data_IF_053751472657
#
_entry.id   IF_053751472657
#
_cell.length_a   1.000
_cell.length_b   1.000
_cell.length_c   1.000
_cell.angle_alpha   90.00
_cell.angle_beta   90.00
_cell.angle_gamma   90.00
#
_symmetry.space_group_name_H-M   'P 1'
#
loop_
_entity.id
_entity.type
_entity.pdbx_description
1 polymer ?
#
# COMPACT_ATOMS: atom_id res chain seq x y z
N UNK A 1 23.35 -25.41 29.67
CA UNK A 1 22.16 -26.15 28.79
C UNK A 1 22.34 -25.46 27.52
N UNK A 2 23.12 -26.07 26.60
CA UNK A 2 24.08 -25.23 25.61
C UNK A 2 23.25 -25.74 24.13
N UNK A 3 22.40 -26.54 24.35
CA UNK A 3 21.69 -27.50 23.34
C UNK A 3 21.27 -27.05 21.91
N UNK A 4 20.49 -25.16 21.90
CA UNK A 4 20.29 -24.86 20.26
C UNK A 4 21.53 -24.38 19.97
N UNK A 5 22.72 -23.78 21.26
CA UNK A 5 23.97 -22.89 20.77
C UNK A 5 25.05 -23.43 20.52
N UNK A 6 25.09 -25.42 20.27
CA UNK A 6 25.82 -25.64 20.00
C UNK A 6 25.68 -26.43 18.42
N UNK A 7 24.69 -26.01 17.42
CA UNK A 7 24.01 -26.89 16.84
C UNK A 7 24.70 -26.26 15.66
N UNK A 8 25.29 -27.17 14.22
CA UNK A 8 25.19 -26.71 12.94
C UNK A 8 24.64 -25.55 12.86
N UNK A 9 25.06 -24.86 11.70
CA UNK A 9 24.13 -23.42 11.33
C UNK A 9 23.06 -24.10 10.52
N UNK A 10 23.44 -25.03 9.75
CA UNK A 10 22.02 -25.74 8.25
C UNK A 10 20.93 -26.11 9.71
N UNK A 11 21.37 -26.85 10.86
CA UNK A 11 20.42 -27.64 11.96
C UNK A 11 19.55 -26.48 12.78
N UNK A 12 19.82 -25.22 12.83
CA UNK A 12 19.81 -24.27 13.28
C UNK A 12 18.74 -23.59 12.45
N UNK A 13 19.35 -23.26 11.19
CA UNK A 13 18.19 -23.00 10.01
C UNK A 13 16.80 -23.35 9.85
N UNK A 14 16.73 -24.68 9.86
CA UNK A 14 15.86 -25.69 9.95
C UNK A 14 15.16 -25.57 10.72
N UNK A 15 15.55 -25.64 11.90
CA UNK A 15 14.70 -25.29 13.47
C UNK A 15 13.98 -24.24 13.32
N UNK A 16 14.78 -22.76 12.83
CA UNK A 16 13.98 -21.50 13.05
C UNK A 16 12.97 -21.66 12.29
N UNK A 17 13.07 -22.15 10.91
CA UNK A 17 12.11 -21.76 10.08
C UNK A 17 10.56 -22.87 9.83
N UNK A 18 10.68 -23.48 11.20
CA UNK A 18 9.56 -24.28 11.44
C UNK A 18 8.84 -22.99 12.58
N UNK A 19 8.84 -21.48 12.64
CA UNK A 19 8.92 -20.76 13.64
C UNK A 19 8.34 -19.77 12.63
N UNK A 20 7.30 -19.01 12.77
CA UNK A 20 6.79 -17.83 12.43
C UNK A 20 8.10 -16.69 12.66
N UNK A 21 8.24 -15.80 11.45
CA UNK A 21 9.10 -14.58 11.69
C UNK A 21 9.32 -14.06 13.15
N UNK A 22 8.35 -13.43 13.56
CA UNK A 22 7.88 -12.87 14.93
C UNK A 22 8.19 -13.52 16.16
N UNK A 23 7.82 -14.97 15.99
CA UNK A 23 8.18 -15.76 17.05
C UNK A 23 10.16 -15.94 16.95
N UNK A 24 10.78 -16.55 16.22
CA UNK A 24 11.84 -16.33 16.14
C UNK A 24 12.78 -14.59 16.30
N UNK A 25 12.15 -13.90 16.26
CA UNK A 25 12.22 -12.50 17.20
C UNK A 25 12.10 -12.50 18.43
N UNK A 26 11.06 -12.85 19.38
CA UNK A 26 10.58 -13.14 20.12
C UNK A 26 12.04 -14.22 21.18
N UNK A 27 12.33 -15.15 20.32
CA UNK A 27 13.28 -16.20 20.89
C UNK A 27 14.46 -15.11 21.45
N UNK A 28 14.90 -14.52 20.84
CA UNK A 28 16.12 -13.54 21.04
C UNK A 28 15.65 -13.10 22.78
N UNK A 29 14.72 -13.04 23.45
CA UNK A 29 14.14 -13.33 24.37
C UNK A 29 14.51 -13.89 25.88
N UNK A 30 14.73 -15.36 25.56
CA UNK A 30 14.94 -16.33 26.38
C UNK A 30 15.86 -16.05 27.09
N UNK A 31 17.55 -16.26 26.51
CA UNK A 31 19.19 -16.34 26.86
C UNK A 31 19.43 -15.26 26.33
N UNK A 32 20.77 -14.77 27.25
CA UNK A 32 21.65 -14.01 26.56
C UNK A 32 22.64 -14.89 25.19
N UNK A 33 22.65 -16.33 25.54
CA UNK A 33 23.70 -17.02 24.65
C UNK A 33 22.44 -17.22 22.87
N UNK A 34 21.28 -17.08 23.39
CA UNK A 34 20.17 -17.56 22.09
C UNK A 34 20.07 -15.81 21.58
N UNK A 35 19.84 -15.25 22.05
CA UNK A 35 20.03 -13.86 21.29
C UNK A 35 21.30 -13.58 20.86
N UNK A 36 22.26 -13.49 21.05
CA UNK A 36 23.74 -13.68 20.35
C UNK A 36 23.35 -14.47 18.95
N UNK A 37 23.24 -15.26 19.11
CA UNK A 37 23.40 -16.49 18.23
C UNK A 37 22.19 -16.26 17.19
N UNK A 38 20.71 -15.49 17.69
CA UNK A 38 19.65 -15.19 17.07
C UNK A 38 20.40 -13.17 15.98
N UNK A 39 20.77 -12.71 16.47
CA UNK A 39 21.33 -11.18 16.25
C UNK A 39 22.24 -11.43 15.43
N UNK A 40 23.11 -12.85 14.39
CA UNK A 40 24.34 -12.66 13.73
C UNK A 40 23.77 -12.20 12.78
N UNK A 41 23.98 -11.22 11.94
CA UNK A 41 24.01 -10.76 11.00
C UNK A 41 23.91 -12.05 9.70
N UNK A 42 24.98 -12.87 9.57
CA UNK A 42 24.71 -13.82 8.39
C UNK A 42 23.51 -14.86 8.88
N UNK A 43 23.15 -15.21 9.92
CA UNK A 43 21.80 -15.44 10.17
C UNK A 43 20.35 -14.65 9.74
N UNK A 44 20.75 -13.57 10.40
CA UNK A 44 19.24 -12.89 9.92
C UNK A 44 19.34 -12.44 8.19
N UNK A 45 20.24 -12.43 7.52
CA UNK A 45 20.45 -12.38 6.02
C UNK A 45 19.62 -13.72 5.72
N UNK A 46 20.11 -14.26 6.15
CA UNK A 46 19.64 -16.25 5.67
C UNK A 46 17.96 -15.93 5.92
N UNK A 47 17.62 -16.05 6.95
CA UNK A 47 16.09 -15.50 7.30
C UNK A 47 15.74 -14.77 6.92
N UNK A 48 15.76 -13.66 6.54
CA UNK A 48 15.14 -12.76 5.45
C UNK A 48 15.04 -13.07 4.59
N UNK A 49 15.97 -13.63 3.54
CA UNK A 49 16.11 -14.18 2.46
C UNK A 49 15.18 -15.77 2.03
N UNK A 50 14.91 -16.32 2.96
CA UNK A 50 13.89 -17.72 3.02
C UNK A 50 12.75 -17.54 3.59
N UNK A 51 13.00 -16.56 5.11
CA UNK A 51 11.39 -16.78 5.74
C UNK A 51 10.98 -14.97 5.39
N UNK A 52 10.96 -14.71 4.75
CA UNK A 52 10.46 -13.44 4.05
C UNK A 52 10.60 -12.86 2.89
N UNK A 53 11.24 -13.82 1.71
CA UNK A 53 11.67 -13.29 0.58
C UNK A 53 11.14 -12.28 -0.60
N UNK A 54 9.57 -12.29 -0.35
CA UNK A 54 9.13 -11.06 -0.98
C UNK A 54 9.17 -9.55 -0.37
N UNK A 55 9.78 -9.26 0.63
CA UNK A 55 9.94 -8.43 1.43
C UNK A 55 10.99 -6.92 1.46
N UNK A 56 10.46 -5.81 1.13
CA UNK A 56 11.16 -4.98 0.67
C UNK A 56 13.00 -4.70 0.95
N UNK A 57 13.10 -5.41 1.70
CA UNK A 57 14.49 -5.67 2.93
C UNK A 57 15.16 -6.84 2.21
N UNK A 58 14.65 -7.81 1.64
CA UNK A 58 14.93 -8.87 1.12
C UNK A 58 15.45 -8.81 -0.24
N UNK A 59 14.26 -8.17 -1.35
CA UNK A 59 14.35 -7.15 -2.47
C UNK A 59 15.42 -6.74 -2.70
N UNK A 60 15.97 -6.24 -1.78
CA UNK A 60 16.84 -4.87 -1.69
C UNK A 60 18.08 -5.79 -1.74
N UNK A 61 18.50 -6.78 -0.25
CA UNK A 61 19.72 -7.44 0.09
C UNK A 61 20.23 -8.85 -1.62
N UNK A 62 19.32 -8.95 -2.64
CA UNK A 62 19.37 -9.25 -3.51
C UNK A 62 20.55 -8.78 -4.35
N UNK A 63 19.66 -7.61 -4.70
CA UNK A 63 20.10 -6.22 -5.60
C UNK A 63 21.51 -5.74 -4.92
N UNK A 64 21.57 -5.89 -3.82
CA UNK A 64 23.12 -5.27 -3.17
C UNK A 64 23.82 -6.50 -3.52
N UNK A 65 23.88 -7.74 -3.38
CA UNK A 65 24.40 -8.71 -3.87
C UNK A 65 25.11 -9.18 -5.14
N UNK A 66 24.06 -8.65 -5.96
CA UNK A 66 23.73 -8.66 -7.40
C UNK A 66 25.07 -7.36 -7.94
N UNK A 67 25.15 -6.53 -7.67
CA UNK A 67 25.91 -5.29 -8.14
C UNK A 67 27.18 -5.59 -6.82
N UNK A 68 27.70 -6.24 -6.21
CA UNK A 68 28.70 -6.39 -5.25
C UNK A 68 28.84 -5.11 -4.58
N UNK A 69 27.53 -4.41 -3.92
CA UNK A 69 27.85 -3.48 -2.87
C UNK A 69 27.81 -3.81 -1.08
N UNK A 70 29.21 -5.08 -1.24
CA UNK A 70 29.51 -5.13 -0.13
C UNK A 70 30.02 -4.61 0.91
N UNK A 71 30.14 -3.20 0.90
CA UNK A 71 30.51 -2.29 1.86
C UNK A 71 29.12 -2.11 2.58
N UNK A 72 28.11 -1.45 1.61
CA UNK A 72 26.70 -1.38 2.26
C UNK A 72 26.07 -2.46 3.00
N UNK A 73 26.41 -4.00 2.22
CA UNK A 73 25.76 -5.30 2.92
C UNK A 73 26.37 -5.17 4.42
N UNK A 74 27.55 -4.93 4.30
CA UNK A 74 28.28 -4.97 5.96
C UNK A 74 27.82 -3.88 6.97
N UNK A 75 27.55 -2.94 6.11
CA UNK A 75 27.36 -1.53 7.53
C UNK A 75 25.79 -1.80 8.17
N UNK A 76 25.10 -2.23 7.25
CA UNK A 76 23.66 -2.57 8.32
C UNK A 76 23.39 -3.65 9.20
N UNK A 77 22.84 -2.78 10.52
CA UNK A 77 22.40 -3.88 10.95
C UNK A 77 21.47 -5.00 10.71
N UNK A 78 21.52 -5.89 10.16
CA UNK A 78 20.82 -7.26 9.53
C UNK A 78 19.61 -7.77 10.52
N UNK A 79 19.98 -7.53 12.22
CA UNK A 79 19.28 -8.09 13.15
C UNK A 79 18.33 -7.58 13.35
N UNK A 80 18.21 -5.83 13.08
CA UNK A 80 17.28 -4.79 12.86
C UNK A 80 16.38 -5.01 11.73
N UNK A 81 17.19 -4.84 10.64
CA UNK A 81 16.58 -5.07 9.27
C UNK A 81 15.44 -6.65 9.19
N UNK A 82 16.33 -7.47 10.01
CA UNK A 82 15.12 -8.81 10.24
C UNK A 82 13.69 -8.56 11.20
N UNK A 83 14.22 -7.91 12.02
CA UNK A 83 13.17 -7.89 12.97
C UNK A 83 12.25 -6.96 12.69
N UNK A 84 12.02 -5.99 12.07
CA UNK A 84 11.01 -5.19 11.77
C UNK A 84 10.26 -5.55 10.79
N UNK A 85 10.89 -6.33 9.43
CA UNK A 85 10.19 -6.96 8.34
C UNK A 85 9.30 -8.47 8.97
N UNK A 86 9.86 -9.19 9.85
CA UNK A 86 9.24 -9.73 10.41
C UNK A 86 8.09 -9.16 11.55
N UNK A 87 8.35 -8.27 12.22
CA UNK A 87 7.11 -7.69 12.74
C UNK A 87 6.12 -7.16 12.26
N UNK A 88 6.90 -6.47 10.61
CA UNK A 88 5.62 -6.04 9.52
C UNK A 88 4.36 -7.07 9.12
N UNK A 89 5.31 -8.72 8.82
CA UNK A 89 4.97 -9.67 8.06
C UNK A 89 3.71 -10.29 9.40
N UNK A 90 4.16 -10.33 10.60
CA UNK A 90 3.24 -10.21 11.74
C UNK A 90 1.80 -9.60 11.94
N UNK A 91 2.26 -8.43 11.41
CA UNK A 91 0.91 -7.33 11.75
C UNK A 91 0.21 -7.62 10.37
N UNK A 92 0.47 -7.71 9.23
CA UNK A 92 -0.36 -7.93 8.74
C UNK A 92 -1.32 -9.08 8.25
N UNK A 93 -0.70 -9.90 8.51
CA UNK A 93 -0.47 -12.02 9.01
C UNK A 93 -1.80 -12.18 10.40
N UNK A 94 -1.67 -10.99 10.96
CA UNK A 94 -2.97 -10.74 11.85
C UNK A 94 -4.02 -9.60 11.96
N UNK A 95 -4.28 -8.67 10.84
CA UNK A 95 -4.95 -8.00 10.93
C UNK A 95 -4.77 -6.63 11.85
N UNK A 96 -3.88 -6.40 12.02
CA UNK A 96 -3.45 -5.45 13.15
C UNK A 96 -2.23 -4.26 12.34
N UNK A 97 -2.04 -3.43 13.05
CA UNK A 97 -0.80 -2.50 12.73
C UNK A 97 0.12 -1.54 13.72
N UNK A 98 1.31 -1.41 13.95
CA UNK A 98 2.08 -1.53 15.12
C UNK A 98 1.50 -0.10 15.73
N UNK A 99 1.03 1.05 14.42
CA UNK A 99 1.68 2.09 15.39
C UNK A 99 0.11 3.07 14.43
N UNK A 100 -0.09 4.05 14.51
CA UNK A 100 -1.06 4.70 13.89
C UNK A 100 -0.49 6.21 14.03
N UNK A 101 -0.22 7.24 13.04
CA UNK A 101 0.07 8.68 13.18
C UNK A 101 -1.43 9.22 12.19
N UNK A 102 -2.05 10.19 13.06
CA UNK A 102 -2.49 11.54 12.30
C UNK A 102 -1.79 12.59 12.07
N UNK A 103 -2.64 13.27 11.07
CA UNK A 103 -2.06 14.66 10.19
C UNK A 103 -3.00 14.84 10.12
N UNK A 104 -3.30 16.27 11.06
CA UNK A 104 -5.11 16.92 10.74
C UNK A 104 -4.87 18.17 9.39
N UNK A 105 -5.27 17.52 8.31
CA UNK A 105 -5.88 18.74 7.63
C UNK A 105 -6.50 19.85 7.34
N UNK A 106 -6.10 20.79 7.89
CA UNK A 106 -6.95 21.83 8.24
C UNK A 106 -7.80 22.11 7.21
N UNK A 107 -9.23 23.20 7.41
CA UNK A 107 -10.28 23.21 7.23
C UNK A 107 -9.63 24.43 5.73
N UNK A 108 -10.22 23.18 4.58
CA UNK A 108 -9.43 24.38 3.36
C UNK A 108 -10.65 25.21 2.85
N UNK A 109 -11.29 26.33 3.85
CA UNK A 109 -12.35 26.59 3.45
C UNK A 109 -12.02 27.41 1.69
N UNK A 110 -13.15 27.04 0.88
CA UNK A 110 -12.75 27.89 -0.58
C UNK A 110 -11.46 27.68 -1.38
N UNK A 111 -10.49 26.72 -0.72
CA UNK A 111 -9.30 26.51 -1.23
C UNK A 111 -9.23 25.33 -1.79
N UNK A 112 -9.78 24.28 -1.63
CA UNK A 112 -10.20 23.16 -2.20
C UNK A 112 -11.69 22.46 -2.59
N UNK A 113 -12.19 22.31 -3.78
CA UNK A 113 -13.15 22.39 -4.06
C UNK A 113 -12.99 20.78 -5.43
N UNK A 114 -12.89 19.81 -4.52
CA UNK A 114 -12.74 18.60 -5.79
C UNK A 114 -13.30 18.71 -7.58
N UNK A 115 -13.33 17.91 -7.93
CA UNK A 115 -14.33 17.73 -9.75
C UNK A 115 -15.10 16.07 -8.50
N UNK A 116 -16.21 17.48 -8.53
CA UNK A 116 -17.35 16.20 -7.96
C UNK A 116 -17.72 14.99 -9.14
N UNK A 117 -17.69 14.01 -8.36
CA UNK A 117 -17.98 12.65 -9.05
C UNK A 117 -19.50 12.80 -9.55
N UNK A 118 -19.84 12.10 -11.14
CA UNK A 118 -21.37 11.74 -11.18
C UNK A 118 -21.92 10.89 -10.14
N UNK A 119 -23.34 11.42 -10.07
CA UNK A 119 -23.78 10.52 -9.11
C UNK A 119 -24.03 9.16 -9.09
N UNK A 120 -23.57 8.53 -8.35
CA UNK A 120 -23.21 6.66 -8.25
C UNK A 120 -24.04 6.31 -6.90
N UNK A 121 -24.90 5.00 -7.68
CA UNK A 121 -25.85 4.52 -6.47
C UNK A 121 -25.61 3.09 -6.65
N UNK A 122 -25.51 2.25 -5.82
CA UNK A 122 -25.18 0.74 -5.48
C UNK A 122 -26.86 0.42 -5.04
N UNK A 123 -27.67 -0.30 -5.92
CA UNK A 123 -29.08 -0.37 -6.07
C UNK A 123 -29.03 -2.22 -5.80
N UNK A 124 -29.89 -2.32 -4.87
CA UNK A 124 -30.05 -4.12 -5.02
C UNK A 124 -31.42 -4.26 -4.62
N UNK A 125 -32.27 -4.65 -5.22
CA UNK A 125 -33.95 -5.05 -4.48
C UNK A 125 -34.77 -3.50 -4.21
N UNK A 126 -35.12 -3.32 -3.73
CA UNK A 126 -35.36 -2.32 -3.19
C UNK A 126 -34.62 -1.29 -2.10
N UNK A 127 -33.21 -1.39 -2.20
CA UNK A 127 -32.29 -0.71 -1.44
C UNK A 127 -31.36 0.14 -2.51
N UNK A 128 -31.56 1.11 -2.03
CA UNK A 128 -30.57 2.29 -2.47
C UNK A 128 -29.44 3.06 -2.17
N UNK A 129 -27.90 2.85 -2.24
CA UNK A 129 -27.40 3.72 -1.36
C UNK A 129 -26.32 4.29 -2.28
N UNK A 130 -25.92 5.86 -2.40
CA UNK A 130 -25.02 6.78 -2.28
C UNK A 130 -23.53 5.54 -2.30
N UNK A 131 -22.81 6.01 -3.57
CA UNK A 131 -21.32 4.84 -4.18
C UNK A 131 -20.51 6.35 -4.40
N UNK A 132 -20.43 7.60 -4.12
CA UNK A 132 -19.70 8.96 -4.72
C UNK A 132 -18.70 8.93 -3.34
N UNK A 133 -17.71 9.58 -3.18
CA UNK A 133 -17.10 10.35 -2.34
C UNK A 133 -16.07 11.52 -2.51
N UNK A 134 -16.12 12.28 -2.35
CA UNK A 134 -14.90 13.62 -2.55
C UNK A 134 -13.33 12.91 -3.33
N UNK A 135 -13.07 13.84 -4.27
CA UNK A 135 -11.78 13.66 -4.47
C UNK A 135 -10.81 13.98 -3.04
N UNK A 136 -9.54 13.19 -2.64
CA UNK A 136 -8.74 13.65 -2.11
C UNK A 136 -7.65 14.73 -2.26
N UNK A 137 -7.43 15.86 -0.76
CA UNK A 137 -6.45 16.95 -1.30
C UNK A 137 -5.47 16.53 -1.09
N UNK A 138 -4.89 15.26 -0.98
CA UNK A 138 -3.77 15.21 -0.63
C UNK A 138 -3.06 13.58 -2.12
N UNK A 139 -1.88 13.24 -1.62
CA UNK A 139 -1.58 12.17 -2.59
C UNK A 139 -0.15 11.41 -2.05
N UNK A 140 -0.15 9.90 -2.51
CA UNK A 140 1.12 9.58 -1.80
C UNK A 140 1.92 8.78 -3.13
N UNK A 141 3.09 8.93 -3.66
CA UNK A 141 3.92 8.54 -4.36
C UNK A 141 4.56 7.06 -3.63
N UNK A 142 4.23 6.02 -4.09
CA UNK A 142 4.82 4.31 -3.69
C UNK A 142 6.09 4.29 -3.86
N UNK A 143 6.56 4.80 -5.04
CA UNK A 143 8.42 4.49 -5.06
C UNK A 143 8.88 5.34 -4.69
N UNK A 144 8.54 6.78 -4.64
CA UNK A 144 9.06 7.79 -3.64
C UNK A 144 8.98 7.72 -2.25
N UNK A 145 8.06 6.82 -1.78
CA UNK A 145 7.66 6.94 -0.68
C UNK A 145 7.29 7.90 0.33
N UNK A 146 6.55 9.06 -0.21
CA UNK A 146 6.79 10.33 -0.15
C UNK A 146 4.98 10.56 -0.29
N UNK A 147 4.57 11.27 1.08
CA UNK A 147 3.00 11.85 0.73
C UNK A 147 2.97 13.45 0.86
N UNK A 148 2.31 14.02 -0.07
CA UNK A 148 1.89 15.11 -0.58
C UNK A 148 0.44 15.84 0.23
N UNK A 149 0.39 16.70 1.21
CA UNK A 149 -0.85 16.84 1.54
C UNK A 149 -0.41 18.55 1.96
N UNK A 150 -1.76 19.24 2.14
CA UNK A 150 -1.83 20.78 2.62
C UNK A 150 -1.72 21.30 4.14
N UNK A 151 -1.30 21.93 4.23
CA UNK A 151 -0.29 22.66 5.95
C UNK A 151 -1.38 23.91 5.41
N UNK A 152 -1.16 24.51 7.06
CA UNK A 152 -1.29 26.21 7.14
C UNK A 152 -0.65 26.99 6.47
N UNK A 153 -1.53 27.96 6.06
CA UNK A 153 -0.71 29.71 5.09
C UNK A 153 -1.12 28.85 4.04
N UNK A 154 -2.03 28.29 3.15
CA UNK A 154 -2.40 27.87 1.72
C UNK A 154 -1.03 27.45 1.25
N UNK A 155 -0.11 26.36 2.17
CA UNK A 155 0.96 25.55 1.39
C UNK A 155 0.80 24.16 1.29
N UNK A 156 1.58 23.77 0.69
CA UNK A 156 1.64 22.04 0.80
C UNK A 156 2.87 21.27 0.71
N UNK A 157 3.22 20.48 1.71
CA UNK A 157 4.38 19.47 2.66
C UNK A 157 4.59 18.22 2.02
N UNK A 158 5.17 17.97 1.78
CA UNK A 158 5.93 16.76 1.29
C UNK A 158 6.57 16.07 2.42
N UNK A 159 6.00 14.78 2.33
CA UNK A 159 6.39 13.70 4.23
C UNK A 159 6.87 13.01 3.50
N UNK A 160 8.35 12.36 3.84
CA UNK A 160 9.01 11.36 3.64
C UNK A 160 8.56 10.17 4.42
N UNK A 161 7.69 9.32 4.46
CA UNK A 161 7.46 8.33 5.15
C UNK A 161 8.34 6.91 5.87
N UNK A 162 9.11 7.17 5.27
CA UNK A 162 10.24 6.57 6.02
C UNK A 162 11.53 6.89 6.96
N UNK A 163 11.81 8.11 5.90
CA UNK A 163 12.77 8.84 7.23
C UNK A 163 12.18 9.85 8.23
N UNK A 164 10.99 10.10 8.05
CA UNK A 164 9.98 11.16 8.60
C UNK A 164 10.30 12.43 8.44
N UNK A 165 10.85 12.96 7.07
CA UNK A 165 11.48 14.22 6.79
C UNK A 165 10.83 15.04 6.14
N UNK A 166 10.28 15.96 6.16
CA UNK A 166 9.32 16.95 6.08
C UNK A 166 9.85 18.01 5.25
N UNK A 167 9.21 18.30 4.12
CA UNK A 167 9.75 20.03 3.14
C UNK A 167 8.27 20.17 2.55
N UNK A 168 8.60 21.46 2.79
CA UNK A 168 7.33 22.57 1.87
C UNK A 168 7.71 22.52 0.45
N UNK A 169 6.60 21.82 0.20
CA UNK A 169 6.58 21.90 -1.52
C UNK A 169 6.41 23.67 -2.51
N UNK A 170 7.28 23.68 -3.70
CA UNK A 170 7.25 25.20 -4.17
C UNK A 170 5.81 25.54 -4.28
N UNK A 171 4.81 25.09 -4.04
CA UNK A 171 3.37 25.54 -4.44
C UNK A 171 2.59 26.06 -3.51
N UNK A 172 1.58 26.95 -3.70
CA UNK A 172 1.47 27.20 -2.75
C UNK A 172 -0.43 27.55 -3.50
N UNK A 173 -1.47 27.72 -2.88
CA UNK A 173 -2.61 27.29 -3.26
C UNK A 173 -3.47 29.47 -2.81
N UNK A 174 -2.58 30.09 -2.30
CA UNK A 174 -3.07 31.40 -2.35
C UNK A 174 -3.58 31.90 -3.54
N UNK A 175 -4.52 32.28 -4.07
CA UNK A 175 -5.71 32.96 -5.27
C UNK A 175 -6.14 31.64 -5.82
N UNK A 176 -6.01 30.69 -5.64
CA UNK A 176 -5.79 28.97 -6.44
C UNK A 176 -6.72 28.18 -5.21
N UNK A 177 -8.37 27.80 -6.41
CA UNK A 177 -8.87 26.36 -6.04
C UNK A 177 -8.42 25.49 -6.79
N UNK A 178 -7.18 24.46 -5.62
CA UNK A 178 -6.66 22.97 -6.19
C UNK A 178 -8.36 22.31 -6.21
N UNK A 179 -8.11 21.64 -7.48
CA UNK A 179 -9.32 20.74 -7.58
C UNK A 179 -8.69 19.47 -7.39
N UNK A 180 -7.33 19.19 -7.21
CA UNK A 180 -6.63 17.85 -7.04
C UNK A 180 -5.13 17.79 -6.96
N UNK A 181 -4.40 16.78 -6.47
CA UNK A 181 -3.25 16.60 -6.23
C UNK A 181 -2.56 15.05 -6.79
N UNK A 182 -1.90 15.00 -7.68
CA UNK A 182 -1.12 13.64 -8.02
C UNK A 182 0.15 13.70 -8.09
N UNK A 183 0.56 12.25 -7.13
CA UNK A 183 2.33 12.44 -7.59
C UNK A 183 2.27 10.94 -7.95
N UNK A 184 2.91 10.58 -8.89
CA UNK A 184 2.97 9.30 -9.71
C UNK A 184 4.30 9.18 -10.38
N UNK A 185 5.55 7.84 -10.50
CA UNK A 185 6.58 8.34 -11.43
C UNK A 185 7.38 9.23 -11.68
N UNK A 186 7.71 9.99 -10.18
CA UNK A 186 8.51 11.19 -9.99
C UNK A 186 8.18 12.25 -10.76
N UNK A 187 6.54 12.54 -10.69
CA UNK A 187 5.81 13.67 -10.95
C UNK A 187 4.61 13.85 -9.96
N UNK A 188 5.03 15.00 -9.34
CA UNK A 188 3.88 16.32 -8.79
C UNK A 188 2.79 16.88 -9.46
N UNK A 189 1.61 16.43 -9.17
CA UNK A 189 0.68 17.75 -10.10
C UNK A 189 0.16 17.73 -9.47
N UNK A 190 -0.09 19.34 -8.99
CA UNK A 190 -1.59 20.04 -8.89
C UNK A 190 -2.36 20.40 -10.19
N UNK A 191 -3.22 20.28 -10.23
CA UNK A 191 -4.26 20.93 -10.79
C UNK A 191 -5.86 21.65 -10.00
N UNK A 192 -5.49 22.94 -10.85
CA UNK A 192 -5.98 23.86 -9.62
C UNK A 192 -7.04 25.05 -11.04
N UNK A 193 -7.53 25.90 -10.65
CA UNK A 193 -8.42 27.10 -11.07
C UNK A 193 -8.32 28.29 -10.36
N UNK A 194 -7.94 29.52 -10.81
CA UNK A 194 -8.36 30.49 -10.47
C UNK A 194 -9.30 30.93 -9.64
N UNK A 195 -9.03 31.51 -8.44
CA UNK A 195 -10.14 31.48 -6.97
C UNK A 195 -11.09 32.76 -7.56
N UNK A 196 -10.70 33.90 -8.53
CA UNK A 196 -11.77 34.75 -8.63
C UNK A 196 -11.85 34.37 -10.47
N UNK A 197 -13.29 34.92 -10.74
CA UNK A 197 -13.16 34.16 -12.12
C UNK A 197 -12.76 35.59 -13.28
N UNK A 198 -12.24 34.66 -14.18
CA UNK A 198 -12.17 35.07 -15.08
C UNK A 198 -12.73 35.99 -16.04
N UNK A 199 -13.89 35.89 -16.04
CA UNK A 199 -15.26 36.04 -16.98
C UNK A 199 -16.14 36.06 -16.25
N UNK A 200 -17.07 37.08 -16.08
CA UNK A 200 -19.05 36.42 -15.45
C UNK A 200 -19.87 36.18 -16.51
N UNK A 201 -20.35 35.28 -16.59
CA UNK A 201 -21.56 34.79 -18.00
C UNK A 201 -22.78 34.97 -16.77
N UNK A 202 -23.26 35.45 -15.53
CA UNK A 202 -24.51 36.11 -15.22
C UNK A 202 -24.15 36.76 -13.80
N UNK A 203 -25.14 36.95 -13.07
CA UNK A 203 -25.25 36.99 -11.72
C UNK A 203 -24.63 36.20 -10.19
N UNK A 204 -24.30 35.41 -10.89
CA UNK A 204 -23.74 33.65 -10.15
C UNK A 204 -23.10 33.21 -10.75
N UNK A 205 -23.10 33.03 -11.99
CA UNK A 205 -21.90 31.65 -12.90
C UNK A 205 -20.26 32.86 -13.23
N UNK A 206 -19.41 32.58 -12.50
CA UNK A 206 -17.97 33.10 -13.44
C UNK A 206 -17.28 31.58 -14.55
N UNK A 207 -16.82 31.99 -15.19
CA UNK A 207 -15.75 31.21 -15.80
C UNK A 207 -14.26 31.19 -14.96
N UNK A 208 -13.94 30.23 -14.91
CA UNK A 208 -12.55 29.96 -13.87
C UNK A 208 -11.30 29.46 -14.93
N UNK A 209 -10.30 30.12 -15.15
CA UNK A 209 -9.33 29.39 -15.78
C UNK A 209 -8.73 28.32 -14.90
N UNK A 210 -8.23 27.08 -15.63
CA UNK A 210 -7.66 25.88 -15.42
C UNK A 210 -6.64 25.60 -15.41
N UNK A 211 -5.40 25.13 -14.90
CA UNK A 211 -4.10 24.99 -14.53
C UNK A 211 -3.65 23.87 -14.19
N UNK A 212 -2.92 23.62 -14.46
CA UNK A 212 -1.98 22.30 -14.02
C UNK A 212 -0.41 23.22 -14.05
N UNK A 213 0.13 22.63 -12.09
CA UNK A 213 1.57 23.08 -11.77
C UNK A 213 2.32 21.90 -11.91
N UNK A 214 3.03 21.27 -12.76
CA UNK A 214 4.16 20.21 -12.64
C UNK A 214 4.98 20.62 -11.88
N UNK A 215 5.76 19.24 -10.79
CA UNK A 215 7.08 19.43 -10.39
C UNK A 215 7.67 18.39 -10.43
N UNK A 216 9.36 18.16 -10.78
CA UNK A 216 9.75 16.67 -11.07
C UNK A 216 10.18 16.59 -9.45
N UNK A 217 9.80 15.19 -9.10
CA UNK A 217 10.45 14.67 -8.26
C UNK A 217 11.53 13.67 -7.83
N UNK A 218 12.32 14.07 -7.44
CA UNK A 218 13.83 13.33 -7.33
C UNK A 218 13.43 13.16 -5.59
N UNK A 219 13.82 11.97 -5.29
CA UNK A 219 14.33 12.00 -3.64
C UNK A 219 16.13 11.55 -4.61
N UNK A 220 16.93 12.09 -3.44
CA UNK A 220 18.86 11.91 -3.42
C UNK A 220 18.74 10.51 -3.38
N UNK A 221 17.75 10.03 -2.85
CA UNK A 221 17.84 8.22 -2.07
C UNK A 221 18.61 7.10 -2.43
N UNK A 222 19.76 6.73 -2.45
CA UNK A 222 20.28 5.55 -2.45
C UNK A 222 19.05 4.29 -1.63
N UNK A 223 18.71 3.51 -2.32
CA UNK A 223 17.44 3.43 -1.59
C UNK A 223 17.60 2.59 -0.46
N UNK A 224 19.26 1.59 -0.60
CA UNK A 224 19.68 1.04 0.84
C UNK A 224 19.34 1.61 2.04
N UNK A 225 19.27 2.89 2.17
CA UNK A 225 19.50 4.05 3.44
C UNK A 225 18.12 4.01 3.86
N UNK A 226 17.13 3.45 3.02
CA UNK A 226 15.66 3.32 3.51
C UNK A 226 15.19 1.92 3.82
N UNK A 227 16.49 1.17 4.32
CA UNK A 227 16.40 0.16 5.45
C UNK A 227 16.50 0.71 6.81
N UNK A 228 15.93 0.08 7.51
CA UNK A 228 15.91 0.32 9.04
C UNK A 228 17.42 0.66 9.64
N UNK A 229 17.86 1.35 9.47
CA UNK A 229 19.16 2.18 10.42
C UNK A 229 18.87 3.16 11.16
N UNK A 230 19.57 3.74 11.76
CA UNK A 230 19.86 5.45 12.54
C UNK A 230 20.71 6.48 11.54
N UNK A 231 19.85 6.55 10.18
CA UNK A 231 19.97 7.49 9.41
C UNK A 231 20.81 7.46 8.18
N UNK A 232 19.93 7.77 7.01
CA UNK A 232 20.28 8.92 5.72
C UNK A 232 20.99 8.38 4.59
N UNK A 233 21.11 8.70 3.13
CA UNK A 233 21.03 8.13 2.00
C UNK A 233 21.20 9.41 0.86
N UNK A 234 22.28 9.32 -0.07
CA UNK A 234 22.02 9.20 -1.52
C UNK A 234 22.58 8.39 -2.96
N UNK A 235 22.34 7.76 -4.15
CA UNK A 235 21.48 7.90 -5.13
C UNK A 235 21.02 6.67 -5.99
N UNK A 236 20.60 5.96 -7.09
CA UNK A 236 18.91 5.82 -7.48
C UNK A 236 18.68 5.12 -8.59
N UNK A 237 17.64 5.32 -9.48
CA UNK A 237 16.84 4.61 -10.74
C UNK A 237 16.42 3.32 -11.45
N UNK A 238 16.32 2.72 -12.47
CA UNK A 238 14.87 3.48 -12.84
C UNK A 238 13.71 2.23 -13.71
N UNK A 239 12.51 2.15 -14.12
CA UNK A 239 11.54 2.34 -14.58
C UNK A 239 10.23 3.10 -15.24
N UNK A 240 9.37 2.15 -16.12
CA UNK A 240 8.49 2.83 -16.56
C UNK A 240 6.75 2.40 -16.78
N UNK A 241 5.63 3.43 -16.78
CA UNK A 241 4.47 2.74 -17.19
C UNK A 241 3.63 4.33 -17.43
N UNK A 242 2.43 3.51 -18.15
CA UNK A 242 1.42 4.72 -18.90
C UNK A 242 0.26 4.76 -18.06
N UNK A 243 -0.53 5.76 -18.41
CA UNK A 243 -1.67 5.87 -17.04
C UNK A 243 -2.94 5.63 -17.74
N UNK A 244 -4.16 4.93 -17.28
CA UNK A 244 -5.05 4.31 -17.87
C UNK A 244 -6.62 5.79 -18.73
N UNK A 245 -7.08 4.79 -19.62
CA UNK A 245 -8.16 5.18 -20.13
C UNK A 245 -9.12 4.08 -20.09
N UNK A 246 -10.59 4.65 -20.27
CA UNK A 246 -11.94 4.06 -19.74
C UNK A 246 -12.48 3.91 -20.81
N UNK A 247 -13.02 2.34 -21.41
CA UNK A 247 -13.94 1.89 -22.25
C UNK A 247 -14.79 0.76 -21.61
N UNK A 248 -16.00 0.71 -22.30
CA UNK A 248 -16.66 0.03 -21.62
C UNK A 248 -17.10 -0.65 -22.62
N UNK A 249 -17.49 -1.87 -22.48
CA UNK A 249 -17.65 -3.32 -23.56
C UNK A 249 -18.64 -4.33 -22.86
N UNK A 250 -19.36 -3.69 -21.94
CA UNK A 250 -20.27 -4.34 -21.47
C UNK A 250 -21.80 -4.15 -21.24
N UNK A 251 -22.30 -4.52 -22.93
CA UNK A 251 -23.62 -4.54 -23.49
C UNK A 251 -23.56 -4.45 -25.21
N UNK A 252 -24.08 -5.80 -25.37
CA UNK A 252 -25.23 -6.22 -25.35
C UNK A 252 -25.78 -7.70 -25.90
N UNK A 253 -27.28 -7.82 -25.72
CA UNK A 253 -27.77 -9.35 -25.90
C UNK A 253 -27.86 -9.62 -27.55
N UNK A 254 -27.13 -11.16 -27.76
CA UNK A 254 -27.96 -11.91 -28.27
C UNK A 254 -26.89 -13.17 -28.63
N UNK A 255 -27.63 -14.36 -28.29
CA UNK A 255 -27.07 -15.40 -28.60
C UNK A 255 -25.59 -16.01 -28.09
N UNK A 256 -25.41 -16.55 -27.09
CA UNK A 256 -24.15 -17.41 -27.40
C UNK A 256 -24.02 -18.84 -27.95
N UNK A 257 -23.12 -19.05 -27.99
CA UNK A 257 -22.21 -20.24 -28.19
C UNK A 257 -20.81 -20.18 -27.32
N UNK A 258 -20.23 -19.90 -26.13
CA UNK A 258 -19.16 -20.35 -25.76
C UNK A 258 -19.24 -20.53 -24.22
N UNK A 259 -20.75 -21.71 -23.61
CA UNK A 259 -20.25 -21.38 -22.48
C UNK A 259 -19.16 -22.57 -21.98
N UNK A 260 -17.68 -20.96 -21.38
CA UNK A 260 -16.49 -21.84 -21.37
C UNK A 260 -16.21 -22.26 -19.97
N UNK A 261 -16.92 -23.85 -19.50
CA UNK A 261 -16.39 -24.21 -18.80
C UNK A 261 -15.15 -25.33 -19.49
N UNK A 262 -13.69 -24.96 -18.57
CA UNK A 262 -12.63 -25.32 -19.22
C UNK A 262 -12.15 -24.71 -20.38
N UNK A 263 -11.33 -23.57 -19.91
CA UNK A 263 -10.67 -22.66 -20.26
C UNK A 263 -9.97 -22.28 -19.50
N UNK A 264 -8.67 -22.76 -19.24
CA UNK A 264 -7.16 -22.40 -18.57
C UNK A 264 -7.43 -21.22 -17.84
N UNK A 265 -6.68 -21.11 -16.54
CA UNK A 265 -6.27 -19.53 -16.02
C UNK A 265 -5.49 -18.77 -16.96
N UNK A 266 -5.82 -17.94 -17.34
CA UNK A 266 -5.08 -16.53 -17.51
C UNK A 266 -4.31 -16.18 -16.34
N UNK A 267 -3.05 -15.68 -16.31
CA UNK A 267 -2.41 -15.05 -14.90
C UNK A 267 -3.01 -13.65 -15.02
N UNK A 268 -2.40 -13.21 -13.62
CA UNK A 268 -2.96 -11.90 -13.30
C UNK A 268 -2.60 -10.57 -14.53
N UNK A 269 -1.34 -11.29 -15.10
CA UNK A 269 -0.76 -10.82 -16.49
C UNK A 269 -2.02 -9.88 -17.24
N UNK A 270 -2.65 -10.70 -17.78
CA UNK A 270 -3.55 -10.28 -18.77
C UNK A 270 -4.74 -9.68 -18.05
N UNK A 271 -4.83 -9.24 -16.86
CA UNK A 271 -6.00 -8.21 -16.48
C UNK A 271 -5.82 -6.89 -16.71
N UNK A 272 -5.38 -6.39 -17.67
CA UNK A 272 -5.75 -4.76 -17.93
C UNK A 272 -6.17 -3.71 -16.91
N UNK A 273 -5.57 -2.61 -16.34
CA UNK A 273 -5.93 -1.93 -14.84
C UNK A 273 -7.06 -1.19 -15.21
N UNK A 274 -7.47 -0.84 -16.81
CA UNK A 274 -8.60 0.02 -17.06
C UNK A 274 -9.99 -0.85 -17.21
N UNK A 275 -10.18 -2.58 -17.24
CA UNK A 275 -11.33 -3.11 -17.30
C UNK A 275 -11.62 -2.68 -15.73
N UNK A 276 -13.50 -2.72 -15.94
CA UNK A 276 -14.21 -2.47 -14.41
C UNK A 276 -14.08 -4.34 -14.32
N UNK A 277 -14.07 -4.28 -13.25
CA UNK A 277 -14.25 -5.53 -12.33
C UNK A 277 -15.41 -5.98 -12.02
N UNK A 278 -15.97 -7.01 -13.01
CA UNK A 278 -17.35 -7.61 -13.16
C UNK A 278 -17.89 -7.90 -11.96
N UNK A 279 -18.61 -7.40 -11.54
CA UNK A 279 -19.12 -7.29 -9.96
C UNK A 279 -20.61 -8.53 -10.37
N UNK A 280 -20.40 -9.46 -11.31
CA UNK A 280 -20.79 -10.91 -10.88
C UNK A 280 -20.19 -12.00 -10.78
N UNK A 281 -18.84 -11.71 -10.59
CA UNK A 281 -17.68 -13.10 -10.37
C UNK A 281 -16.89 -12.84 -9.48
N UNK A 282 -16.79 -11.10 -8.65
CA UNK A 282 -16.36 -11.33 -7.17
C UNK A 282 -17.19 -10.92 -6.12
N UNK A 283 -16.96 -11.98 -4.88
CA UNK A 283 -17.51 -11.74 -3.95
C UNK A 283 -19.00 -10.81 -3.49
N UNK A 284 -19.94 -11.59 -4.54
CA UNK A 284 -21.14 -10.37 -3.95
C UNK A 284 -21.85 -11.12 -2.49
N UNK A 285 -22.15 -9.98 -1.68
CA UNK A 285 -22.85 -8.34 -1.94
C UNK A 285 -22.19 -7.67 -1.15
N UNK A 286 -20.35 -8.00 -1.28
CA UNK A 286 -19.41 -7.28 -1.22
C UNK A 286 -19.02 -6.38 -2.52
N UNK A 287 -18.57 -4.71 -2.44
CA UNK A 287 -18.24 -3.80 -3.37
C UNK A 287 -17.03 -3.58 -2.93
N UNK A 288 -15.72 -4.14 -3.57
CA UNK A 288 -14.64 -3.53 -3.61
C UNK A 288 -14.31 -2.21 -4.23
N UNK A 289 -14.45 -1.05 -3.01
CA UNK A 289 -14.78 0.72 -2.97
C UNK A 289 -13.01 1.05 -3.25
N UNK A 290 -11.84 0.34 -2.54
CA UNK A 290 -10.52 0.95 -2.63
C UNK A 290 -9.71 -0.24 -2.74
N UNK A 291 -8.49 -0.27 -3.06
CA UNK A 291 -7.80 -1.07 -3.02
C UNK A 291 -6.02 -0.54 -3.34
N UNK A 292 -5.09 -1.19 -2.72
CA UNK A 292 -3.87 -1.11 -2.99
C UNK A 292 -3.17 -2.45 -3.04
N UNK A 293 -2.03 -2.48 -3.69
CA UNK A 293 -1.56 -3.89 -4.36
C UNK A 293 0.25 -3.61 -4.48
N UNK A 294 0.53 -4.09 -3.07
CA UNK A 294 2.22 -3.76 -3.31
C UNK A 294 2.65 -5.86 -3.94
N UNK A 295 2.59 -5.75 -5.15
CA UNK A 295 3.47 -6.86 -6.02
C UNK A 295 4.12 -7.51 -5.67
N UNK A 296 5.17 -6.66 -5.58
CA UNK A 296 6.60 -6.81 -5.13
C UNK A 296 6.55 -7.75 -3.49
N UNK A 297 5.92 -7.21 -2.35
CA UNK A 297 6.13 -7.38 -1.70
C UNK A 297 4.83 -8.90 -1.87
N UNK A 298 3.90 -9.06 -2.45
CA UNK A 298 2.37 -9.64 -2.29
C UNK A 298 1.66 -9.51 -1.15
N UNK A 299 1.30 -8.41 -1.11
CA UNK A 299 0.42 -7.51 0.01
C UNK A 299 -0.78 -6.95 -1.26
N UNK A 300 -2.37 -7.14 -0.77
CA UNK A 300 -3.36 -6.61 -1.41
C UNK A 300 -3.97 -5.74 -0.40
N UNK A 301 -4.32 -4.82 -0.33
CA UNK A 301 -4.67 -4.42 1.04
C UNK A 301 -6.78 -3.66 0.23
N UNK A 302 -7.56 -4.27 0.83
CA UNK A 302 -8.74 -4.31 0.15
C UNK A 302 -9.79 -3.24 1.01
N UNK A 303 -10.30 -2.23 0.67
CA UNK A 303 -11.75 -1.98 1.36
C UNK A 303 -12.90 -2.44 0.90
N UNK A 304 -13.69 -2.98 0.99
CA UNK A 304 -15.07 -3.37 0.81
C UNK A 304 -16.39 -3.55 1.94
N UNK A 305 -17.25 -2.90 1.28
CA UNK A 305 -18.49 -2.20 1.80
C UNK A 305 -19.79 -2.98 0.67
N UNK A 306 -20.93 -3.33 1.51
CA UNK A 306 -21.99 -3.80 1.10
C UNK A 306 -23.35 -3.43 2.16
N UNK A 307 -24.65 -3.23 2.04
CA UNK A 307 -25.73 -2.55 2.67
C UNK A 307 -25.71 -2.82 4.21
N UNK A 308 -24.62 -3.89 4.92
CA UNK A 308 -24.37 -4.26 6.19
C UNK A 308 -23.29 -4.09 6.97
N UNK A 309 -22.31 -3.84 6.18
CA UNK A 309 -21.00 -4.23 6.58
C UNK A 309 -19.77 -3.95 5.88
N UNK A 310 -18.61 -2.65 6.60
CA UNK A 310 -17.65 -2.08 6.16
C UNK A 310 -16.55 -2.97 6.45
N UNK A 311 -15.51 -3.02 5.87
CA UNK A 311 -14.17 -4.05 6.20
C UNK A 311 -13.17 -3.90 5.65
N UNK A 312 -12.31 -3.54 6.44
CA UNK A 312 -10.66 -3.17 5.76
C UNK A 312 -10.22 -4.81 5.86
N UNK A 313 -9.26 -4.93 4.94
CA UNK A 313 -8.51 -6.69 4.60
C UNK A 313 -7.55 -6.51 4.52
N UNK A 314 -6.57 -7.18 4.61
CA UNK A 314 -5.08 -7.93 4.05
C UNK A 314 -4.84 -8.68 3.53
N UNK A 315 -4.87 -9.08 2.27
CA UNK A 315 -4.17 -10.56 1.44
C UNK A 315 -2.82 -10.33 1.20
N UNK A 316 -2.60 -11.74 1.82
CA UNK A 316 -1.08 -12.16 1.25
C UNK A 316 -0.80 -13.15 0.71
N UNK A 317 -0.04 -12.97 -0.57
CA UNK A 317 0.23 -14.21 -1.47
C UNK A 317 0.89 -15.24 -0.86
N UNK A 318 0.77 -17.09 -1.40
CA UNK A 318 1.90 -17.77 -0.94
C UNK A 318 3.39 -17.13 -1.02
N UNK A 319 4.06 -16.81 0.12
CA UNK A 319 5.63 -16.89 -0.16
C UNK A 319 6.06 -18.30 -0.53
N UNK A 320 6.96 -18.61 -1.96
CA UNK A 320 6.65 -19.69 -2.66
C UNK A 320 8.68 -20.29 -1.99
N UNK A 321 8.46 -21.01 -0.44
CA UNK A 321 9.28 -21.26 1.01
C UNK A 321 8.81 -22.20 1.88
N UNK A 322 7.54 -22.23 2.15
CA UNK A 322 7.05 -21.94 3.55
C UNK A 322 6.90 -23.65 3.23
N UNK A 323 7.14 -24.52 2.64
CA UNK A 323 6.69 -25.72 2.74
C UNK A 323 6.50 -27.20 3.99
N UNK A 324 5.83 -26.45 4.53
CA UNK A 324 5.61 -27.04 6.00
C UNK A 324 3.78 -27.16 6.46
N UNK A 325 2.79 -26.05 5.97
CA UNK A 325 1.62 -26.47 6.02
C UNK A 325 1.26 -27.29 5.14
N UNK A 326 1.45 -27.68 4.01
CA UNK A 326 0.70 -28.47 3.11
C UNK A 326 0.69 -30.36 3.10
N UNK A 327 0.35 -30.20 4.48
CA UNK A 327 0.49 -32.07 4.63
C UNK A 327 -0.81 -32.48 5.21
N UNK A 328 -1.73 -32.14 5.63
CA UNK A 328 -3.12 -32.67 5.25
C UNK A 328 -4.59 -32.44 4.90
N UNK A 329 -4.91 -33.53 3.55
CA UNK A 329 -6.11 -33.27 3.61
C UNK A 329 -6.98 -32.23 2.67
N UNK A 330 -6.26 -31.94 1.07
CA UNK A 330 -6.98 -31.10 0.29
C UNK A 330 -7.18 -31.70 -1.06
N UNK A 331 -7.63 -32.66 -1.42
CA UNK A 331 -8.11 -33.14 -2.44
C UNK A 331 -9.26 -32.58 -3.38
N UNK A 332 -9.90 -31.41 -3.74
CA UNK A 332 -10.58 -31.17 -4.31
C UNK A 332 -10.48 -29.36 -4.17
N UNK A 333 -10.56 -28.91 -5.47
CA UNK A 333 -9.69 -27.59 -6.12
C UNK A 333 -10.46 -26.76 -6.75
N UNK A 334 -11.43 -25.92 -5.29
CA UNK A 334 -12.44 -25.13 -5.39
C UNK A 334 -12.21 -23.90 -5.63
N UNK A 335 -12.87 -22.87 -6.18
CA UNK A 335 -12.05 -21.09 -6.19
C UNK A 335 -11.79 -20.84 -4.82
N UNK A 336 -12.32 -21.26 -3.71
CA UNK A 336 -12.18 -20.79 -2.11
C UNK A 336 -10.87 -20.64 -1.91
N UNK A 337 -9.78 -20.88 -2.23
CA UNK A 337 -8.67 -20.68 -1.96
C UNK A 337 -7.77 -19.35 -1.68
N UNK A 338 -8.63 -18.64 -2.34
CA UNK A 338 -8.25 -16.91 -2.17
C UNK A 338 -8.96 -16.48 -0.78
N UNK A 339 -9.48 -16.58 -0.88
CA UNK A 339 -10.51 -16.14 0.27
C UNK A 339 -10.10 -16.90 1.65
N UNK A 340 -9.40 -17.94 1.82
CA UNK A 340 -9.23 -18.57 2.73
C UNK A 340 -7.62 -17.78 3.53
N UNK A 341 -6.74 -16.74 2.91
CA UNK A 341 -5.76 -16.09 3.03
C UNK A 341 -6.18 -14.25 3.71
N UNK A 342 -7.60 -13.88 3.12
CA UNK A 342 -8.04 -12.39 3.59
C UNK A 342 -7.92 -12.68 5.33
N UNK A 343 -7.36 -11.69 6.16
CA UNK A 343 -7.04 -11.25 7.38
C UNK A 343 -7.71 -9.83 7.23
N UNK A 344 -9.01 -9.57 8.14
CA UNK A 344 -9.52 -8.31 8.30
C UNK A 344 -9.28 -7.47 9.22
N UNK A 345 -8.87 -6.25 9.23
CA UNK A 345 -8.55 -5.72 10.50
C UNK A 345 -9.97 -5.10 11.39
N UNK A 346 -9.66 -4.30 12.54
CA UNK A 346 -10.44 -4.49 13.66
C UNK A 346 -11.51 -3.31 13.29
N UNK A 347 -13.07 -3.90 13.61
CA UNK A 347 -13.90 -2.87 13.63
C UNK A 347 -13.75 -1.74 13.86
N UNK A 348 -14.17 -0.58 12.87
CA UNK A 348 -13.96 1.14 13.05
C UNK A 348 -12.59 1.57 11.92
N UNK A 349 -11.72 -0.07 11.60
CA UNK A 349 -10.60 1.11 10.72
C UNK A 349 -11.00 1.81 9.44
N UNK A 350 -12.20 1.04 8.96
CA UNK A 350 -12.87 1.66 7.88
C UNK A 350 -13.27 3.45 8.30
N UNK A 351 -13.91 3.32 9.15
CA UNK A 351 -13.95 5.10 9.95
C UNK A 351 -12.82 5.91 9.77
N UNK A 352 -11.39 5.08 10.14
CA UNK A 352 -9.84 5.65 10.54
C UNK A 352 -9.51 6.14 8.91
N UNK A 353 -9.98 5.49 7.85
CA UNK A 353 -9.19 5.61 6.54
C UNK A 353 -9.81 5.81 5.38
N UNK A 354 -10.82 5.48 5.53
CA UNK A 354 -12.07 5.00 4.21
C UNK A 354 -12.95 6.29 3.89
N UNK A 355 -13.14 7.31 4.89
CA UNK A 355 -14.23 8.55 4.70
C UNK A 355 -14.23 9.54 3.29
N UNK A 356 -12.59 9.25 2.07
CA UNK A 356 -12.66 9.69 0.99
C UNK A 356 -12.96 8.26 -0.30
N UNK A 357 -13.16 7.06 0.48
CA UNK A 357 -13.26 6.21 -0.73
C UNK A 357 -11.94 5.85 -1.45
N UNK A 358 -11.13 5.99 -0.78
CA UNK A 358 -9.40 6.25 -1.17
C UNK A 358 -8.74 5.66 -0.05
N UNK A 359 -7.65 4.80 -0.42
CA UNK A 359 -7.07 4.41 0.32
C UNK A 359 -5.16 4.33 -0.70
N UNK A 360 -4.25 4.63 -0.17
CA UNK A 360 -2.82 4.41 -0.69
C UNK A 360 -1.77 4.07 0.16
N UNK A 361 -0.43 3.55 -0.37
CA UNK A 361 0.35 2.97 0.60
C UNK A 361 1.02 1.67 -0.01
N UNK A 362 1.70 0.45 0.60
CA UNK A 362 2.60 -0.48 0.02
C UNK A 362 2.33 -1.31 1.77
N UNK A 363 3.83 -2.33 0.89
CA UNK A 363 3.87 -3.63 2.66
C UNK A 363 4.38 -2.63 4.08
N UNK A 364 4.31 -1.32 4.06
CA UNK A 364 4.88 -0.72 5.12
C UNK A 364 4.16 -0.21 5.68
N UNK A 365 3.06 0.61 4.97
CA UNK A 365 1.87 1.31 5.29
C UNK A 365 0.33 1.47 4.52
N UNK A 366 -0.17 1.86 5.24
CA UNK A 366 -2.15 2.30 4.85
C UNK A 366 -2.25 3.52 5.14
N UNK A 367 -2.82 4.30 4.53
CA UNK A 367 -2.43 5.65 4.11
C UNK A 367 -4.58 6.29 3.78
N UNK A 368 -5.05 6.54 4.20
CA UNK A 368 -6.59 7.42 4.47
C UNK A 368 -6.74 8.19 4.81
N UNK A 369 -8.52 8.62 4.87
CA UNK A 369 -8.72 10.12 5.78
C UNK A 369 -9.94 9.54 6.35
N UNK A 370 -10.05 10.27 7.53
CA UNK A 370 -10.75 10.71 8.28
C UNK A 370 -12.21 11.23 7.97
N UNK A 371 -13.36 11.20 8.32
CA UNK A 371 -14.54 12.35 8.17
C UNK A 371 -14.34 13.61 8.96
N UNK A 372 -13.03 13.65 9.71
CA UNK A 372 -12.98 14.61 10.66
C UNK A 372 -11.91 15.68 10.12
N UNK A 373 -11.45 14.97 8.63
CA UNK A 373 -10.35 15.27 7.74
C UNK A 373 -9.10 15.09 8.24
N UNK A 374 -8.97 14.31 8.88
CA UNK A 374 -7.51 13.84 9.87
C UNK A 374 -6.91 12.68 8.62
N UNK A 375 -6.19 12.96 7.93
CA UNK A 375 -5.09 12.10 7.09
C UNK A 375 -4.20 10.62 8.19
N UNK A 376 -4.96 9.06 8.45
CA UNK A 376 -4.24 8.78 9.14
C UNK A 376 -2.94 7.85 8.24
N UNK A 377 -1.97 7.61 8.88
CA UNK A 377 -1.00 6.49 8.21
C UNK A 377 -0.79 5.46 9.86
N UNK A 378 -1.63 4.37 9.25
CA UNK A 378 -1.04 2.86 9.99
C UNK A 378 -0.23 2.69 9.04
N UNK A 379 0.83 2.05 10.55
CA UNK A 379 2.02 1.20 10.52
C UNK A 379 2.12 -0.01 10.60
N UNK A 380 2.55 -1.30 9.73
CA UNK A 380 3.15 -2.31 10.21
C UNK A 380 4.28 -2.66 11.06
#
# INVERSE_FOLDING_TARGET
>A
MDLLTGLPEDLLLLTLELLPPSQVVRCRLISRTIHHALTRANLCKHLLLSMLPRSREARLLRRLRENAEDAVVRAKDWSVVFAVAARRHHHQTTGAFSSAREVSLLPAENLFEGVMPWDTFLRFDDLTMPLYYDDVVWAYGSVEGLLVYPVSGQEYCALDLALGISQIVPFTAKGRIVRRVRLEHGVLVFEWAEQEAFHQLNEGEGVHRHFASAFDVWTDKEEYDTLPDLAYAPPASPLQGDGPVWVNECSDNTASPACRGAAFAMEEEDAWPGWAPCWRHEDFPYLTVAQVVDRAAGVRFSARQCFTMDVVSVNRDPEQGTASAALEGAKGADDDGALQREVRFADGTWAQIMAKGQIMGDERWLIGETAGRILTILYF
#
